data_IF_455263695688
#
_entry.id   IF_455263695688
#
_cell.length_a   1.000
_cell.length_b   1.000
_cell.length_c   1.000
_cell.angle_alpha   90.00
_cell.angle_beta   90.00
_cell.angle_gamma   90.00
#
_symmetry.space_group_name_H-M   'P 1'
#
loop_
_entity.id
_entity.type
_entity.pdbx_description
1 polymer ?
#
# COMPACT_ATOMS: atom_id res chain seq x y z
N UNK A 1 -10.48 -38.78 -19.38
CA UNK A 1 -11.29 -39.58 -19.78
C UNK A 1 -12.05 -39.42 -18.81
N UNK A 2 -12.90 -38.06 -17.90
CA UNK A 2 -13.72 -39.07 -17.09
C UNK A 2 -14.18 -37.48 -17.23
N UNK A 3 -16.00 -37.35 -18.00
CA UNK A 3 -16.60 -36.11 -18.62
C UNK A 3 -17.77 -36.02 -17.29
N UNK A 4 -17.74 -34.99 -16.55
CA UNK A 4 -19.17 -34.79 -15.52
C UNK A 4 -19.19 -33.79 -16.06
N UNK A 5 -20.11 -33.29 -17.29
CA UNK A 5 -21.21 -32.26 -17.29
C UNK A 5 -22.57 -32.30 -15.95
N UNK A 6 -21.64 -31.66 -14.88
CA UNK A 6 -22.90 -31.09 -13.81
C UNK A 6 -23.64 -30.01 -14.19
N UNK A 7 -25.09 -30.25 -14.79
CA UNK A 7 -25.56 -28.47 -14.98
C UNK A 7 -26.39 -28.62 -13.90
N UNK A 8 -26.71 -27.36 -13.01
CA UNK A 8 -27.18 -27.17 -11.84
C UNK A 8 -28.62 -26.77 -11.93
N UNK A 9 -29.37 -28.04 -11.21
CA UNK A 9 -30.70 -28.17 -10.92
C UNK A 9 -31.06 -27.42 -9.91
N UNK A 10 -32.06 -26.39 -10.13
CA UNK A 10 -32.70 -25.78 -9.16
C UNK A 10 -33.66 -26.79 -8.64
N UNK A 11 -33.72 -27.11 -7.47
CA UNK A 11 -34.93 -27.36 -6.71
C UNK A 11 -35.88 -26.36 -6.54
N UNK A 12 -37.11 -26.26 -7.37
CA UNK A 12 -38.50 -25.75 -7.29
C UNK A 12 -39.39 -26.31 -5.92
N UNK A 13 -39.06 -25.34 -4.51
CA UNK A 13 -39.59 -25.74 -3.24
C UNK A 13 -41.10 -24.70 -4.04
N UNK A 14 -42.01 -25.51 -3.74
CA UNK A 14 -43.40 -25.26 -3.85
C UNK A 14 -43.73 -24.10 -2.70
N UNK A 15 -44.07 -23.42 -2.51
CA UNK A 15 -43.94 -22.38 -1.66
C UNK A 15 -45.53 -22.88 -2.14
N UNK A 16 -46.69 -23.81 -1.47
CA UNK A 16 -48.37 -23.70 -1.68
C UNK A 16 -48.73 -22.45 -0.92
N UNK A 17 -50.15 -22.25 -1.47
CA UNK A 17 -51.20 -21.32 -1.21
C UNK A 17 -50.96 -19.76 -0.25
N UNK A 18 -50.90 -18.89 -1.35
CA UNK A 18 -51.47 -17.19 -1.31
C UNK A 18 -52.25 -17.35 -2.47
N UNK A 19 -53.66 -17.54 -1.94
CA UNK A 19 -54.83 -17.50 -2.69
C UNK A 19 -55.17 -15.87 -2.66
N UNK A 20 -55.46 -15.27 -3.59
CA UNK A 20 -56.50 -13.91 -3.81
C UNK A 20 -55.84 -12.82 -3.01
N UNK A 21 -55.65 -11.86 -3.09
CA UNK A 21 -55.83 -10.33 -3.16
C UNK A 21 -55.12 -9.95 -4.15
N UNK A 22 -56.33 -9.53 -5.43
CA UNK A 22 -56.19 -8.82 -6.63
C UNK A 22 -56.17 -7.41 -6.29
N UNK A 23 -54.99 -6.11 -6.01
CA UNK A 23 -54.57 -5.41 -5.58
C UNK A 23 -54.57 -5.18 -6.97
N UNK A 24 -55.47 -4.39 -7.88
CA UNK A 24 -55.04 -3.40 -9.14
C UNK A 24 -54.15 -2.42 -8.66
N UNK A 25 -52.75 -2.03 -8.89
CA UNK A 25 -52.69 -1.01 -9.23
C UNK A 25 -52.46 -0.88 -10.29
N UNK A 26 -52.70 0.60 -10.88
CA UNK A 26 -52.62 0.33 -12.04
C UNK A 26 -51.41 0.98 -12.58
N UNK A 27 -49.99 0.42 -13.53
CA UNK A 27 -49.42 0.20 -13.79
C UNK A 27 -48.09 -1.04 -14.51
N UNK A 28 -48.55 -2.16 -14.26
CA UNK A 28 -47.99 -3.24 -15.02
C UNK A 28 -48.91 -3.59 -16.31
N UNK A 29 -48.79 -3.36 -17.07
CA UNK A 29 -49.30 -3.91 -18.13
C UNK A 29 -48.79 -5.42 -18.64
N UNK A 30 -49.28 -6.57 -18.83
CA UNK A 30 -49.52 -7.97 -18.80
C UNK A 30 -48.72 -8.41 -19.94
N UNK A 31 -47.50 -7.79 -20.54
CA UNK A 31 -46.69 -8.16 -21.95
C UNK A 31 -45.39 -8.74 -21.91
N UNK A 32 -45.10 -9.25 -20.59
CA UNK A 32 -43.90 -9.56 -21.04
C UNK A 32 -43.40 -10.11 -19.29
N UNK A 33 -42.27 -10.79 -19.09
CA UNK A 33 -41.54 -11.32 -17.38
C UNK A 33 -41.87 -10.42 -16.59
N UNK A 34 -42.92 -10.53 -16.21
CA UNK A 34 -43.14 -9.47 -15.07
C UNK A 34 -41.79 -9.31 -13.99
N UNK A 35 -41.25 -10.40 -13.53
CA UNK A 35 -40.39 -10.66 -12.66
C UNK A 35 -38.75 -9.71 -13.29
N UNK A 36 -38.81 -9.43 -14.41
CA UNK A 36 -37.84 -9.12 -14.83
C UNK A 36 -37.68 -7.41 -14.95
N UNK A 37 -39.04 -6.98 -15.61
CA UNK A 37 -39.65 -5.81 -15.51
C UNK A 37 -39.76 -4.89 -14.08
N UNK A 38 -40.08 -5.52 -12.76
CA UNK A 38 -39.88 -5.49 -11.15
C UNK A 38 -38.57 -5.19 -11.32
N UNK A 39 -37.58 -5.67 -11.78
CA UNK A 39 -36.59 -5.63 -11.63
C UNK A 39 -35.92 -6.74 -10.36
N UNK A 40 -36.76 -7.84 -10.00
CA UNK A 40 -37.20 -9.24 -9.11
C UNK A 40 -36.47 -9.99 -9.77
N UNK A 41 -35.12 -10.06 -10.78
CA UNK A 41 -34.55 -10.88 -10.99
C UNK A 41 -33.26 -10.32 -10.24
N UNK A 42 -32.78 -11.53 -9.91
CA UNK A 42 -30.91 -11.61 -9.34
C UNK A 42 -30.27 -10.95 -10.49
N UNK A 43 -29.03 -10.31 -10.61
CA UNK A 43 -28.26 -10.44 -11.47
C UNK A 43 -27.35 -11.68 -12.58
N UNK A 44 -27.48 -11.65 -13.52
CA UNK A 44 -26.43 -12.78 -14.17
C UNK A 44 -25.25 -12.53 -13.68
N UNK A 45 -24.44 -11.58 -13.47
CA UNK A 45 -23.09 -11.67 -12.99
C UNK A 45 -23.66 -11.40 -11.12
N UNK A 46 -22.49 -12.33 -10.83
CA UNK A 46 -22.17 -12.57 -9.25
C UNK A 46 -20.66 -11.58 -8.23
N UNK A 47 -19.94 -12.07 -7.45
CA UNK A 47 -19.17 -11.08 -7.04
C UNK A 47 -17.89 -11.48 -7.44
N UNK A 48 -17.76 -13.27 -7.92
CA UNK A 48 -16.59 -13.70 -8.67
C UNK A 48 -16.17 -12.94 -10.30
N UNK A 49 -17.34 -11.95 -10.77
CA UNK A 49 -17.50 -11.60 -11.47
C UNK A 49 -17.30 -9.77 -11.38
N UNK A 50 -17.66 -9.34 -10.30
CA UNK A 50 -16.60 -8.54 -9.24
C UNK A 50 -18.07 -7.07 -9.57
N UNK A 51 -19.43 -8.41 -9.41
CA UNK A 51 -20.47 -7.30 -8.78
C UNK A 51 -21.11 -7.41 -7.79
N UNK A 52 -21.21 -5.85 -7.34
CA UNK A 52 -21.37 -5.87 -5.61
C UNK A 52 -22.68 -5.95 -5.50
N UNK A 53 -23.52 -5.25 -6.86
CA UNK A 53 -24.66 -5.40 -6.25
C UNK A 53 -26.09 -5.84 -6.36
N UNK A 54 -26.38 -7.10 -5.31
CA UNK A 54 -26.83 -8.08 -6.22
C UNK A 54 -28.07 -8.42 -5.00
N UNK A 55 -27.73 -7.89 -4.12
CA UNK A 55 -29.46 -7.87 -3.18
C UNK A 55 -30.71 -6.75 -3.21
N UNK A 56 -29.73 -5.32 -3.64
CA UNK A 56 -30.26 -4.26 -4.00
C UNK A 56 -30.65 -4.02 -2.54
N UNK A 57 -30.08 -4.17 -1.49
CA UNK A 57 -29.82 -3.87 -0.15
C UNK A 57 -28.51 -2.97 0.74
N UNK A 58 -28.81 -2.04 0.89
CA UNK A 58 -27.54 -1.20 0.80
C UNK A 58 -26.31 -1.51 1.71
N UNK A 59 -26.52 -2.23 3.13
CA UNK A 59 -25.64 -2.56 3.73
C UNK A 59 -25.21 -4.24 3.32
N UNK A 60 -26.19 -4.76 2.70
CA UNK A 60 -25.70 -6.32 2.65
C UNK A 60 -24.52 -6.14 0.60
N UNK A 61 -25.20 -5.13 -0.09
CA UNK A 61 -24.15 -4.69 -1.50
C UNK A 61 -23.14 -3.91 -0.97
N UNK A 62 -22.64 -3.30 0.37
CA UNK A 62 -21.61 -2.98 0.68
C UNK A 62 -20.58 -3.77 0.81
N UNK A 63 -21.01 -4.97 2.17
CA UNK A 63 -20.40 -5.65 2.23
C UNK A 63 -19.67 -6.93 1.07
N UNK A 64 -20.66 -7.17 0.12
CA UNK A 64 -20.39 -7.51 -1.25
C UNK A 64 -19.15 -6.55 -2.37
N UNK A 65 -19.04 -5.35 -2.14
CA UNK A 65 -18.26 -4.39 -2.49
C UNK A 65 -17.03 -4.23 -1.74
N UNK A 66 -16.95 -4.27 -0.38
CA UNK A 66 -16.15 -5.30 0.16
C UNK A 66 -14.92 -6.03 -0.13
N UNK A 67 -16.03 -7.28 -0.45
CA UNK A 67 -15.29 -8.00 -0.77
C UNK A 67 -14.91 -8.69 -2.26
N UNK A 68 -15.35 -7.81 -3.55
CA UNK A 68 -15.08 -7.39 -4.41
C UNK A 68 -14.12 -6.49 -4.31
N UNK A 69 -13.85 -5.36 -3.79
CA UNK A 69 -11.83 -4.45 -3.57
C UNK A 69 -11.13 -5.48 -2.60
N UNK A 70 -11.56 -5.97 -1.40
CA UNK A 70 -10.38 -7.07 -1.16
C UNK A 70 -9.84 -7.96 -1.83
N UNK A 71 -10.44 -8.79 -2.54
CA UNK A 71 -9.86 -9.53 -3.37
C UNK A 71 -9.41 -9.14 -4.85
N UNK A 72 -9.67 -7.63 -5.59
CA UNK A 72 -9.35 -6.68 -6.51
C UNK A 72 -7.73 -6.54 -5.85
N UNK A 73 -7.49 -5.66 -4.68
CA UNK A 73 -6.53 -5.45 -3.91
C UNK A 73 -5.34 -6.97 -3.85
N UNK A 74 -5.95 -7.60 -3.32
CA UNK A 74 -4.85 -9.04 -3.59
C UNK A 74 -4.29 -9.39 -4.53
N UNK A 75 -5.24 -9.19 -5.93
CA UNK A 75 -4.68 -9.81 -7.14
C UNK A 75 -3.93 -9.03 -7.59
N UNK A 76 -4.33 -7.39 -7.76
CA UNK A 76 -3.42 -6.41 -8.04
C UNK A 76 -1.55 -6.63 -7.45
N UNK A 77 -2.00 -6.76 -5.81
CA UNK A 77 -0.66 -6.43 -5.08
C UNK A 77 0.26 -7.83 -5.71
N UNK A 78 -0.83 -9.63 -5.61
CA UNK A 78 0.02 -10.22 -6.15
C UNK A 78 0.29 -10.41 -7.74
N UNK A 79 0.09 -9.60 -8.25
CA UNK A 79 0.23 -9.07 -9.58
C UNK A 79 1.75 -8.34 -9.75
N UNK A 80 1.60 -7.30 -8.84
CA UNK A 80 2.66 -6.65 -8.54
C UNK A 80 4.10 -7.32 -8.25
N UNK A 81 3.85 -8.31 -7.15
CA UNK A 81 5.12 -9.11 -6.81
C UNK A 81 5.74 -9.70 -8.02
N UNK A 82 4.46 -10.72 -8.60
CA UNK A 82 4.76 -11.10 -10.16
C UNK A 82 5.93 -10.58 -10.99
N UNK A 83 5.06 -8.99 -11.28
CA UNK A 83 6.07 -8.42 -12.20
C UNK A 83 7.60 -7.84 -11.58
N UNK A 84 7.69 -8.04 -10.23
CA UNK A 84 8.91 -7.71 -9.51
C UNK A 84 10.21 -8.84 -10.01
N UNK A 85 9.47 -9.90 -9.87
CA UNK A 85 10.02 -11.32 -10.16
C UNK A 85 10.22 -11.14 -11.33
N UNK A 86 9.27 -11.29 -11.98
CA UNK A 86 9.64 -11.66 -13.59
C UNK A 86 10.78 -10.00 -14.00
N UNK A 87 10.86 -9.04 -13.70
CA UNK A 87 11.99 -7.72 -13.72
C UNK A 87 13.35 -8.53 -13.10
N UNK A 88 13.58 -9.20 -11.79
CA UNK A 88 14.58 -9.88 -11.67
C UNK A 88 15.15 -11.10 -12.05
N UNK A 89 13.82 -11.67 -12.74
CA UNK A 89 14.78 -13.06 -13.65
C UNK A 89 14.93 -12.55 -15.26
N UNK A 90 14.53 -11.97 -15.56
CA UNK A 90 14.90 -10.98 -16.59
C UNK A 90 16.34 -10.31 -16.20
N UNK A 91 16.61 -9.68 -15.37
CA UNK A 91 18.03 -9.24 -14.99
C UNK A 91 18.83 -10.64 -14.74
N UNK A 92 18.49 -11.37 -14.43
CA UNK A 92 19.25 -12.89 -14.31
C UNK A 92 19.66 -13.41 -15.77
N UNK A 93 18.61 -13.05 -16.52
CA UNK A 93 18.93 -14.11 -18.25
C UNK A 93 18.29 -15.07 -17.84
N UNK A 94 16.97 -15.39 -16.37
CA UNK A 94 16.50 -16.49 -16.90
C UNK A 94 15.61 -16.81 -18.46
N UNK A 95 15.25 -17.40 -19.30
CA UNK A 95 14.57 -17.53 -20.35
C UNK A 95 13.11 -18.21 -19.59
N UNK A 96 12.30 -18.10 -20.59
CA UNK A 96 10.58 -18.75 -20.08
C UNK A 96 10.10 -18.03 -19.05
N UNK A 97 10.65 -17.16 -18.20
CA UNK A 97 10.10 -16.90 -17.41
C UNK A 97 8.47 -16.37 -16.73
N UNK A 98 8.19 -16.13 -18.12
CA UNK A 98 6.51 -15.53 -18.47
C UNK A 98 5.81 -17.06 -18.04
N UNK A 99 6.25 -18.06 -18.70
CA UNK A 99 5.23 -19.54 -18.55
C UNK A 99 5.46 -19.86 -17.52
N UNK A 100 6.47 -19.55 -16.34
CA UNK A 100 6.55 -19.86 -15.58
C UNK A 100 4.77 -19.60 -14.15
N UNK A 101 4.60 -20.63 -13.22
CA UNK A 101 4.72 -20.42 -12.42
C UNK A 101 4.66 -19.46 -11.08
N UNK A 102 3.87 -18.77 -10.40
CA UNK A 102 4.58 -17.86 -9.11
C UNK A 102 5.44 -18.66 -8.48
N UNK A 103 5.31 -20.00 -8.03
CA UNK A 103 6.57 -20.79 -7.05
C UNK A 103 7.17 -21.35 -8.02
N UNK A 104 7.12 -21.79 -9.79
CA UNK A 104 8.55 -21.97 -10.45
C UNK A 104 9.17 -20.73 -10.70
N UNK A 105 8.82 -19.95 -10.51
CA UNK A 105 9.44 -18.34 -11.04
C UNK A 105 10.50 -18.07 -9.44
N UNK A 106 9.86 -18.17 -8.50
CA UNK A 106 10.52 -17.75 -7.33
C UNK A 106 11.54 -18.99 -6.89
N UNK A 107 11.38 -20.10 -7.11
CA UNK A 107 12.67 -21.00 -6.94
C UNK A 107 13.73 -20.67 -8.07
N UNK A 108 13.35 -20.61 -9.52
CA UNK A 108 14.38 -20.15 -10.11
C UNK A 108 15.21 -19.15 -10.28
N UNK A 109 14.74 -17.68 -9.53
CA UNK A 109 15.07 -16.59 -9.27
C UNK A 109 15.84 -16.87 -7.79
N UNK A 110 15.53 -17.46 -7.13
CA UNK A 110 16.05 -17.81 -5.81
C UNK A 110 17.49 -18.90 -6.09
N UNK A 111 17.50 -19.74 -6.65
CA UNK A 111 18.51 -20.12 -7.13
C UNK A 111 19.54 -19.08 -7.87
N UNK A 112 19.56 -18.97 -9.16
CA UNK A 112 20.22 -17.76 -9.83
C UNK A 112 20.93 -16.45 -8.85
N UNK A 113 19.92 -16.08 -7.90
CA UNK A 113 20.47 -15.12 -7.21
C UNK A 113 21.66 -16.03 -6.10
N UNK A 114 21.69 -17.01 -5.96
CA UNK A 114 22.53 -17.62 -5.04
C UNK A 114 23.67 -18.04 -5.87
N UNK A 115 23.15 -18.61 -7.33
CA UNK A 115 24.53 -18.89 -8.36
C UNK A 115 25.45 -17.53 -8.31
N UNK A 116 25.05 -16.29 -8.68
CA UNK A 116 25.29 -15.08 -9.05
C UNK A 116 26.25 -14.09 -7.77
N UNK A 117 25.30 -14.11 -6.65
CA UNK A 117 26.27 -14.25 -5.23
C UNK A 117 26.97 -14.79 -5.11
N UNK A 118 27.52 -16.43 -5.17
CA UNK A 118 28.59 -17.27 -4.90
C UNK A 118 29.51 -17.08 -5.61
N UNK A 119 29.25 -16.59 -7.12
CA UNK A 119 30.73 -16.24 -8.50
C UNK A 119 30.93 -15.10 -7.94
N UNK A 120 30.51 -14.33 -7.50
CA UNK A 120 30.32 -12.73 -7.15
C UNK A 120 31.40 -12.27 -5.80
N UNK A 121 30.85 -12.39 -4.54
CA UNK A 121 30.81 -12.26 -2.99
C UNK A 121 31.72 -13.43 -2.70
N UNK A 122 32.73 -13.20 -1.84
CA UNK A 122 32.63 -13.82 -0.56
C UNK A 122 32.27 -13.29 0.62
N UNK A 123 30.86 -13.93 1.19
CA UNK A 123 30.94 -14.27 2.44
C UNK A 123 28.89 -13.79 2.08
N UNK A 124 29.04 -13.44 1.08
CA UNK A 124 27.41 -12.93 0.49
C UNK A 124 27.01 -11.86 0.46
N UNK A 125 25.72 -11.26 0.40
CA UNK A 125 25.41 -10.29 0.54
C UNK A 125 24.45 -10.11 1.69
N UNK A 126 24.46 -8.64 2.37
CA UNK A 126 23.72 -8.42 3.38
C UNK A 126 22.74 -7.23 3.11
N UNK A 127 21.52 -7.31 3.12
CA UNK A 127 20.62 -5.99 3.16
C UNK A 127 19.75 -5.76 4.55
N UNK A 128 19.83 -4.55 4.85
CA UNK A 128 19.44 -4.16 5.86
C UNK A 128 18.33 -3.08 5.37
N UNK A 129 16.85 -3.23 6.02
CA UNK A 129 15.93 -1.79 5.60
C UNK A 129 15.16 -1.74 6.46
N UNK A 130 14.68 -0.55 6.37
CA UNK A 130 13.66 -0.17 7.54
C UNK A 130 12.13 -0.83 7.09
N UNK A 131 11.23 -1.16 7.97
CA UNK A 131 10.11 -1.43 7.83
C UNK A 131 9.51 -0.17 6.77
N UNK A 132 9.05 -0.98 5.31
CA UNK A 132 7.95 -0.20 4.42
C UNK A 132 6.71 0.58 5.52
N UNK A 133 6.42 1.98 4.95
CA UNK A 133 5.46 2.93 5.99
C UNK A 133 4.16 2.58 4.80
N UNK A 134 2.78 2.22 5.45
CA UNK A 134 2.16 1.82 4.70
C UNK A 134 1.18 2.87 5.08
N UNK A 135 0.43 3.92 4.31
CA UNK A 135 -0.68 4.93 4.64
C UNK A 135 -1.85 4.88 4.07
N UNK A 136 -3.02 4.66 5.19
CA UNK A 136 -4.64 4.44 4.78
C UNK A 136 -5.11 5.75 5.00
N UNK A 137 -6.05 6.10 3.60
CA UNK A 137 -6.96 6.83 3.18
C UNK A 137 -7.92 6.70 4.07
N UNK A 138 -8.27 7.68 5.10
CA UNK A 138 -9.00 7.94 5.88
C UNK A 138 -10.52 8.37 5.88
N UNK A 139 -10.45 9.17 4.48
CA UNK A 139 -11.89 9.87 3.79
C UNK A 139 -12.13 8.28 3.52
N UNK A 140 -11.84 7.40 3.05
CA UNK A 140 -11.53 6.22 2.19
C UNK A 140 -13.04 5.56 3.48
N UNK A 141 -12.03 5.36 4.23
CA UNK A 141 -13.07 4.30 5.63
C UNK A 141 -14.25 5.34 5.95
N UNK A 142 -14.35 6.71 5.79
CA UNK A 142 -15.83 7.61 6.66
C UNK A 142 -16.74 7.39 5.59
N UNK A 143 -16.02 7.49 4.44
CA UNK A 143 -16.89 7.25 2.76
C UNK A 143 -17.22 5.67 3.05
N UNK A 144 -16.69 5.11 3.06
CA UNK A 144 -17.41 3.45 3.35
C UNK A 144 -18.71 3.75 4.25
N UNK A 145 -18.13 3.84 5.42
CA UNK A 145 -18.89 3.99 7.09
C UNK A 145 -20.05 4.82 6.41
N UNK A 146 -20.55 5.55 5.61
CA UNK A 146 -21.43 6.54 5.04
C UNK A 146 -22.45 5.36 3.98
N UNK A 147 -21.82 4.86 3.66
CA UNK A 147 -22.15 4.08 2.72
C UNK A 147 -22.83 3.19 3.44
N UNK A 148 -22.60 2.14 4.06
CA UNK A 148 -23.02 1.37 4.69
C UNK A 148 -23.99 1.39 6.27
N UNK A 149 -24.04 2.71 6.66
CA UNK A 149 -24.94 2.73 7.66
C UNK A 149 -25.79 4.03 7.19
N UNK A 150 -27.08 3.74 6.87
CA UNK A 150 -27.78 4.78 6.35
C UNK A 150 -28.75 6.34 7.53
N UNK A 151 -27.98 5.52 8.89
CA UNK A 151 -28.79 6.67 10.20
C UNK A 151 -27.55 7.17 10.70
N UNK A 152 -26.03 7.15 10.22
CA UNK A 152 -25.24 7.73 10.40
C UNK A 152 -25.07 9.01 9.61
N UNK A 153 -25.01 10.30 9.98
CA UNK A 153 -24.65 11.60 9.52
C UNK A 153 -23.33 10.97 8.59
N UNK A 154 -23.10 11.60 7.60
CA UNK A 154 -21.79 11.91 6.97
C UNK A 154 -20.74 12.35 7.32
N UNK A 155 -21.46 14.13 8.50
CA UNK A 155 -20.77 14.87 9.16
C UNK A 155 -20.41 14.25 10.73
N UNK A 156 -20.71 13.57 10.69
CA UNK A 156 -20.06 12.97 12.27
C UNK A 156 -19.50 12.08 12.74
N UNK A 157 -19.33 10.90 11.83
CA UNK A 157 -18.38 9.81 11.51
C UNK A 157 -16.76 10.24 11.52
N UNK A 158 -16.36 10.09 12.80
CA UNK A 158 -15.16 10.69 12.95
C UNK A 158 -14.36 9.14 12.90
N UNK A 159 -13.27 9.02 11.80
CA UNK A 159 -12.55 7.78 12.25
C UNK A 159 -10.67 8.16 12.98
N UNK A 160 -10.53 6.78 13.83
CA UNK A 160 -9.03 7.96 14.21
C UNK A 160 -7.76 6.86 13.94
N UNK A 161 -6.62 7.80 13.65
CA UNK A 161 -5.66 7.29 12.97
C UNK A 161 -5.10 6.56 14.65
N UNK A 162 -4.59 5.70 14.95
CA UNK A 162 -3.77 4.60 15.71
C UNK A 162 -1.72 4.76 15.10
N UNK A 163 -1.46 6.12 14.63
CA UNK A 163 -0.23 5.88 14.20
C UNK A 163 -0.07 7.35 14.13
N UNK A 164 0.75 7.50 12.83
CA UNK A 164 0.83 8.85 12.97
C UNK A 164 0.75 9.11 11.76
N UNK A 165 -0.15 10.81 12.05
CA UNK A 165 -0.74 11.64 10.83
C UNK A 165 -0.30 12.57 10.20
N UNK A 166 -0.61 12.64 8.97
CA UNK A 166 -0.45 13.88 8.00
C UNK A 166 -1.17 14.92 7.94
N UNK A 167 -1.17 16.00 8.80
CA UNK A 167 -2.25 17.09 9.77
C UNK A 167 -1.80 18.44 8.53
N UNK A 168 -2.79 19.27 8.44
CA UNK A 168 -2.73 20.70 7.88
C UNK A 168 -1.95 21.38 8.95
N UNK A 169 -0.92 22.60 8.38
CA UNK A 169 -0.10 23.45 9.47
C UNK A 169 -1.26 23.91 10.25
N UNK A 170 -2.45 24.35 10.15
CA UNK A 170 -3.83 24.52 11.17
C UNK A 170 -4.32 24.04 12.20
N UNK A 171 -4.09 22.60 12.15
CA UNK A 171 -4.18 21.58 13.08
C UNK A 171 -3.43 20.53 13.94
N UNK A 172 -2.00 21.19 13.30
CA UNK A 172 -0.63 20.94 14.14
C UNK A 172 -0.35 21.62 15.56
N UNK A 173 -1.00 22.74 15.72
CA UNK A 173 -1.30 23.20 16.79
C UNK A 173 -2.02 22.41 18.16
N UNK A 174 -2.91 21.77 17.51
CA UNK A 174 -3.46 20.65 18.63
C UNK A 174 -2.37 19.64 18.67
N UNK A 175 -1.88 19.27 17.95
CA UNK A 175 -1.10 18.07 17.69
C UNK A 175 0.05 18.35 18.71
N UNK A 176 1.06 19.61 18.96
CA UNK A 176 1.78 19.87 19.85
C UNK A 176 1.18 19.48 21.12
N UNK A 177 -0.01 20.01 21.36
CA UNK A 177 -0.62 19.36 22.64
C UNK A 177 -0.32 18.40 23.40
N UNK A 178 -0.53 16.94 22.60
CA UNK A 178 -1.34 15.78 22.37
C UNK A 178 0.47 14.33 21.90
N UNK A 179 1.13 14.75 21.30
CA UNK A 179 1.98 14.25 20.41
C UNK A 179 3.25 15.08 19.94
N UNK A 180 4.12 14.40 19.47
CA UNK A 180 5.48 14.84 18.44
C UNK A 180 4.82 15.31 17.40
N UNK A 181 5.58 16.52 17.20
CA UNK A 181 5.46 17.45 15.71
C UNK A 181 6.66 17.62 15.13
N UNK A 182 6.36 16.65 13.89
CA UNK A 182 7.49 16.80 12.68
C UNK A 182 6.92 17.73 11.44
N UNK A 183 7.61 18.72 11.54
CA UNK A 183 7.01 19.42 9.80
C UNK A 183 8.15 19.35 8.77
N UNK A 184 7.49 19.29 7.97
CA UNK A 184 8.27 19.27 6.57
C UNK A 184 7.85 20.06 5.73
N UNK A 185 8.99 21.01 5.20
CA UNK A 185 8.55 21.77 3.95
C UNK A 185 9.68 22.09 2.85
N UNK A 186 9.23 22.71 1.41
CA UNK A 186 9.98 23.06 0.61
C UNK A 186 10.91 24.17 0.84
N UNK A 187 11.76 24.46 0.84
CA UNK A 187 12.81 25.45 0.81
C UNK A 187 12.68 26.09 -0.97
N UNK A 188 13.41 27.50 -0.99
CA UNK A 188 14.04 28.41 -0.09
C UNK A 188 13.00 29.33 0.90
N UNK A 189 11.65 29.10 1.08
CA UNK A 189 10.56 29.64 1.59
C UNK A 189 10.29 30.51 3.18
N UNK A 190 11.78 29.21 3.71
CA UNK A 190 12.20 29.50 5.35
C UNK A 190 13.07 28.96 5.49
N UNK A 191 13.74 29.67 6.68
CA UNK A 191 15.38 28.69 7.22
C UNK A 191 15.22 27.38 7.88
N UNK A 192 15.46 26.50 7.29
CA UNK A 192 15.31 25.56 7.82
C UNK A 192 16.67 25.45 9.42
N UNK A 193 16.38 24.88 9.99
CA UNK A 193 16.95 24.87 11.39
C UNK A 193 16.87 23.03 11.28
N UNK A 194 16.44 22.40 10.56
CA UNK A 194 16.46 20.64 11.05
C UNK A 194 16.71 20.31 9.86
N UNK A 195 16.55 18.67 9.34
CA UNK A 195 17.63 17.54 8.23
C UNK A 195 17.16 18.50 7.18
N UNK A 196 18.19 18.21 6.51
CA UNK A 196 17.69 18.42 5.00
C UNK A 196 17.92 17.67 3.82
N UNK A 197 17.33 17.32 3.09
CA UNK A 197 16.79 16.24 1.81
C UNK A 197 16.93 16.89 0.39
N UNK A 198 18.19 16.75 0.05
CA UNK A 198 18.00 17.74 -1.45
C UNK A 198 19.90 18.50 -1.37
N UNK A 199 19.42 19.64 -2.55
CA UNK A 199 20.98 20.55 -2.93
C UNK A 199 20.84 21.65 -1.72
N UNK A 200 21.80 21.45 -1.23
CA UNK A 200 22.38 22.59 -0.29
C UNK A 200 23.40 23.39 -0.90
N UNK A 201 22.94 24.97 -0.73
CA UNK A 201 24.12 25.95 -1.89
C UNK A 201 25.29 26.10 -0.49
N UNK A 202 26.13 26.38 -0.51
CA UNK A 202 26.84 26.68 0.34
C UNK A 202 27.73 27.78 -0.22
N UNK A 203 27.17 29.22 0.57
CA UNK A 203 28.21 30.47 -0.10
C UNK A 203 29.42 30.36 0.72
N UNK A 204 29.45 29.48 2.01
CA UNK A 204 30.72 29.78 3.16
C UNK A 204 31.17 28.05 3.20
N UNK A 205 32.37 27.94 2.55
CA UNK A 205 32.88 26.72 3.31
C UNK A 205 32.79 25.84 4.52
N UNK A 206 31.94 24.55 4.13
CA UNK A 206 31.23 23.97 5.38
C UNK A 206 31.50 22.56 5.19
N UNK A 207 31.16 21.85 6.48
CA UNK A 207 30.67 20.18 6.19
C UNK A 207 29.83 20.20 5.47
N UNK A 208 30.25 19.04 4.70
CA UNK A 208 29.00 18.48 4.11
C UNK A 208 29.15 17.17 4.32
N UNK A 209 28.72 16.27 4.55
CA UNK A 209 28.07 15.03 4.78
C UNK A 209 27.97 13.81 3.48
N UNK A 210 27.76 14.57 2.29
CA UNK A 210 27.09 14.30 0.94
C UNK A 210 28.32 14.52 0.19
N UNK A 211 27.53 14.43 -1.63
CA UNK A 211 28.27 14.79 -2.45
C UNK A 211 28.73 16.31 -2.56
N UNK A 212 30.00 16.77 -3.05
CA UNK A 212 30.09 17.84 -2.98
C UNK A 212 30.31 18.36 -4.44
N UNK A 213 29.90 18.97 -5.10
CA UNK A 213 30.00 19.68 -6.70
C UNK A 213 30.36 21.35 -6.63
N UNK A 214 31.47 21.07 -6.45
CA UNK A 214 32.40 22.26 -6.03
C UNK A 214 33.56 22.52 -5.53
N UNK A 215 33.91 23.90 -4.74
CA UNK A 215 35.50 23.78 -3.72
C UNK A 215 35.58 22.55 -2.66
N UNK A 216 36.46 21.75 -2.79
CA UNK A 216 36.69 21.34 -1.45
C UNK A 216 38.20 21.80 -0.68
N UNK A 217 37.96 21.76 0.42
CA UNK A 217 39.00 22.19 1.14
C UNK A 217 40.47 21.25 1.46
N UNK A 218 40.03 20.26 0.67
CA UNK A 218 40.88 18.85 1.39
C UNK A 218 40.71 17.96 -0.16
N UNK A 219 40.97 16.66 0.05
CA UNK A 219 41.00 15.54 -1.00
C UNK A 219 39.71 15.68 -1.17
N UNK A 220 38.99 15.34 -2.06
CA UNK A 220 37.69 15.14 -3.08
C UNK A 220 38.07 13.60 -3.69
N UNK A 221 37.15 12.55 -3.21
CA UNK A 221 37.03 11.69 -4.17
C UNK A 221 36.67 11.33 -5.64
N UNK A 222 36.21 12.27 -6.25
CA UNK A 222 36.01 12.16 -7.65
C UNK A 222 35.86 14.15 -8.33
N UNK A 223 36.74 13.88 -9.10
CA UNK A 223 36.78 15.30 -9.52
C UNK A 223 35.85 15.65 -11.11
N UNK A 224 35.52 16.49 -11.52
CA UNK A 224 34.81 16.90 -12.76
C UNK A 224 35.28 17.19 -13.93
N UNK A 225 35.94 15.79 -14.57
CA UNK A 225 36.84 15.81 -15.78
C UNK A 225 37.76 15.01 -15.79
N UNK A 226 37.75 14.24 -14.19
CA UNK A 226 38.75 13.10 -14.50
C UNK A 226 39.88 13.70 -13.50
N UNK A 227 40.07 15.09 -13.30
CA UNK A 227 41.40 15.36 -12.90
C UNK A 227 41.34 16.70 -11.39
N UNK A 228 42.04 16.07 -10.45
CA UNK A 228 41.61 16.99 -9.48
C UNK A 228 42.50 18.92 -9.73
N UNK A 229 41.77 19.65 -9.59
CA UNK A 229 42.62 21.03 -10.05
C UNK A 229 42.55 21.74 -8.31
N UNK A 230 44.06 21.73 -7.89
CA UNK A 230 44.03 22.02 -6.56
C UNK A 230 44.45 23.63 -6.95
N UNK A 231 44.25 24.18 -5.50
CA UNK A 231 44.03 25.73 -5.71
C UNK A 231 45.67 26.20 -5.08
N UNK A 232 46.61 25.57 -5.31
CA UNK A 232 48.19 25.63 -4.34
C UNK A 232 48.18 25.82 -3.17
N UNK A 233 47.09 25.75 -2.12
CA UNK A 233 46.66 25.82 -1.13
C UNK A 233 46.31 24.66 -0.68
N UNK A 234 46.34 23.22 -1.03
CA UNK A 234 45.68 21.99 -0.55
C UNK A 234 44.43 21.43 -0.52
N UNK A 235 43.36 22.48 -1.03
CA UNK A 235 42.14 22.57 -1.57
C UNK A 235 41.99 22.27 -3.16
N UNK A 236 40.77 21.44 -3.60
CA UNK A 236 40.58 21.36 -5.20
C UNK A 236 39.11 21.72 -4.99
N UNK A 237 39.26 22.66 -6.67
CA UNK A 237 37.99 23.25 -7.29
C UNK A 237 37.56 22.91 -8.00
N UNK A 238 37.54 21.68 -8.58
CA UNK A 238 36.63 21.03 -9.10
C UNK A 238 35.87 19.38 -8.55
N UNK A 239 35.95 19.52 -7.22
CA UNK A 239 34.93 18.20 -6.36
C UNK A 239 33.94 18.05 -7.50
N UNK A 240 33.71 16.68 -7.61
CA UNK A 240 32.53 16.15 -7.96
C UNK A 240 32.10 14.84 -7.35
N UNK A 241 32.25 14.85 -5.97
CA UNK A 241 31.96 13.52 -4.97
C UNK A 241 32.51 13.76 -3.44
N UNK A 242 32.70 12.95 -2.18
CA UNK A 242 33.18 13.28 -0.85
C UNK A 242 34.02 14.09 -1.05
N UNK A 243 34.03 15.15 0.13
CA UNK A 243 35.27 16.06 0.42
C UNK A 243 36.02 15.58 1.61
N UNK A 244 36.60 15.09 2.09
CA UNK A 244 37.26 14.65 3.54
C UNK A 244 37.17 16.43 4.50
N UNK A 245 36.86 17.52 3.89
CA UNK A 245 36.88 18.66 4.90
C UNK A 245 35.98 19.06 4.45
N UNK A 246 35.99 20.76 4.18
CA UNK A 246 34.90 21.39 4.29
C UNK A 246 34.70 21.68 2.14
N UNK A 247 33.20 21.97 2.12
CA UNK A 247 32.54 21.76 0.92
C UNK A 247 32.08 23.78 0.22
N UNK A 248 32.69 24.06 -0.64
CA UNK A 248 32.28 25.31 -1.36
C UNK A 248 31.71 25.32 -2.20
N UNK A 249 30.24 25.27 -2.30
CA UNK A 249 29.36 25.05 -3.91
C UNK A 249 28.24 24.38 -3.36
N UNK A 250 27.63 23.29 -4.49
CA UNK A 250 26.32 22.66 -4.02
C UNK A 250 26.78 21.18 -3.32
N UNK A 251 26.05 20.69 -2.11
CA UNK A 251 26.46 20.11 -1.24
C UNK A 251 25.21 18.73 -1.70
N UNK A 252 25.04 17.76 -2.32
CA UNK A 252 23.96 16.64 -2.30
C UNK A 252 23.88 16.04 -1.41
N UNK A 253 22.74 16.03 -0.49
CA UNK A 253 22.91 15.47 0.72
C UNK A 253 21.94 14.16 0.22
N UNK A 254 22.60 13.15 0.56
CA UNK A 254 21.48 11.63 1.32
C UNK A 254 19.93 12.15 2.44
N UNK A 255 19.26 11.82 1.99
CA UNK A 255 18.22 12.18 3.22
C UNK A 255 18.51 12.04 4.48
N UNK A 256 18.51 13.08 5.03
CA UNK A 256 18.79 13.28 7.13
C UNK A 256 20.28 13.94 7.28
N UNK A 257 20.74 14.47 6.43
CA UNK A 257 22.38 15.44 6.66
C UNK A 257 22.01 17.05 6.71
N UNK A 258 22.67 17.44 8.05
CA UNK A 258 22.77 18.33 8.87
C UNK A 258 23.80 19.33 7.61
N UNK A 259 22.87 20.41 7.01
CA UNK A 259 23.23 22.07 6.40
C UNK A 259 23.26 22.93 7.29
N UNK A 260 24.44 23.67 7.34
CA UNK A 260 24.68 25.02 7.83
C UNK A 260 24.23 26.34 6.86
N UNK A 261 24.12 26.18 5.22
CA UNK A 261 24.03 27.11 4.63
C UNK A 261 22.32 26.91 4.04
N UNK A 262 21.92 27.75 2.78
CA UNK A 262 20.23 27.09 2.38
C UNK A 262 20.10 25.88 1.79
N UNK A 263 19.16 25.12 2.26
CA UNK A 263 18.44 23.76 1.80
C UNK A 263 17.75 24.46 0.49
N UNK A 264 17.93 23.65 -0.51
CA UNK A 264 16.70 23.93 -1.97
C UNK A 264 15.87 22.57 -1.86
N UNK A 265 15.91 22.19 -1.08
CA UNK A 265 15.50 21.12 -0.94
C UNK A 265 14.17 20.61 0.31
N UNK A 266 13.37 19.27 0.82
CA UNK A 266 12.88 18.90 1.65
C UNK A 266 13.41 19.23 2.80
N UNK A 267 13.20 19.98 3.79
CA UNK A 267 13.48 20.57 5.05
C UNK A 267 12.46 20.11 6.00
N UNK A 268 13.05 19.09 7.28
CA UNK A 268 12.08 18.64 7.81
C UNK A 268 13.04 19.17 9.13
N UNK A 269 12.10 19.36 10.38
CA UNK A 269 12.34 20.11 11.58
C UNK A 269 11.40 20.00 12.41
N UNK A 270 11.73 19.81 14.35
CA UNK A 270 10.54 19.92 14.91
C UNK A 270 10.75 21.32 15.65
N UNK A 271 9.37 22.17 15.24
CA UNK A 271 9.29 23.32 15.68
C UNK A 271 9.44 23.80 17.02
N UNK A 272 10.11 24.72 17.89
CA UNK A 272 9.97 25.24 18.94
C UNK A 272 8.76 25.99 19.41
N UNK A 273 7.63 24.97 19.89
CA UNK A 273 6.06 26.29 20.06
C UNK A 273 5.52 26.83 19.35
N UNK A 274 4.75 26.52 18.58
CA UNK A 274 3.79 27.43 17.80
C UNK A 274 3.44 26.76 16.17
N UNK A 275 3.12 25.51 16.27
CA UNK A 275 2.77 24.56 14.81
C UNK A 275 4.13 24.94 13.71
N UNK A 276 3.57 24.44 12.46
CA UNK A 276 4.27 24.08 11.58
C UNK A 276 3.98 25.38 10.80
N UNK A 277 5.16 26.40 10.09
CA UNK A 277 5.09 27.51 9.03
C UNK A 277 4.07 27.36 8.08
N UNK A 278 3.62 28.76 7.53
CA UNK A 278 2.11 28.20 6.60
C UNK A 278 3.12 27.59 5.92
N UNK A 279 2.40 27.04 4.28
CA UNK A 279 3.10 25.61 3.93
C UNK A 279 3.47 24.59 4.13
N UNK A 280 4.35 24.41 5.36
CA UNK A 280 4.56 23.11 5.64
C UNK A 280 3.51 21.88 6.26
N UNK A 281 3.85 20.65 5.89
CA UNK A 281 3.03 19.83 6.09
C UNK A 281 3.50 19.10 7.82
N UNK A 282 2.73 19.26 8.17
CA UNK A 282 3.18 18.65 9.54
C UNK A 282 2.84 17.05 9.56
N UNK A 283 3.50 16.43 10.09
CA UNK A 283 3.35 15.41 10.83
C UNK A 283 3.61 14.65 12.20
N UNK A 284 2.40 14.52 12.60
CA UNK A 284 2.42 13.96 14.30
C UNK A 284 1.85 12.84 14.57
N UNK A 285 3.07 12.52 15.36
CA UNK A 285 3.16 10.86 16.05
C UNK A 285 2.47 11.07 17.65
N UNK A 286 1.40 10.08 17.32
CA UNK A 286 0.16 10.05 18.26
C UNK A 286 0.32 8.77 18.49
N UNK A 287 1.50 8.78 19.56
CA UNK A 287 1.96 7.36 19.88
C UNK A 287 0.92 7.00 21.34
N UNK A 288 0.44 7.77 21.78
CA UNK A 288 -0.51 7.92 23.04
C UNK A 288 -1.66 9.17 23.42
N UNK A 289 -2.89 8.83 23.29
CA UNK A 289 -4.10 9.12 23.35
C UNK A 289 -4.43 10.71 22.42
N UNK A 290 -5.78 10.72 22.42
CA UNK A 290 -7.07 11.65 21.98
C UNK A 290 -7.18 12.60 20.63
N UNK A 291 -7.74 11.78 20.31
CA UNK A 291 -9.23 12.60 19.17
C UNK A 291 -8.34 13.68 18.19
N UNK A 292 -7.27 13.65 18.05
CA UNK A 292 -7.14 14.52 16.53
C UNK A 292 -7.70 13.95 15.06
N UNK A 293 -8.86 14.65 14.95
CA UNK A 293 -9.28 14.56 13.50
C UNK A 293 -8.36 14.10 12.47
N UNK A 294 -7.61 13.16 12.04
CA UNK A 294 -6.87 12.94 10.62
C UNK A 294 -7.55 13.39 9.33
N UNK A 295 -7.75 14.78 9.24
CA UNK A 295 -8.05 14.87 7.73
C UNK A 295 -7.54 14.50 6.50
N UNK A 296 -6.76 13.38 6.26
CA UNK A 296 -5.26 12.90 5.55
C UNK A 296 -4.94 11.56 5.85
N UNK A 297 -3.59 11.57 5.61
CA UNK A 297 -2.70 10.50 5.42
C UNK A 297 -2.74 9.80 7.16
N UNK A 298 -3.17 8.43 7.26
CA UNK A 298 -2.65 7.84 8.41
C UNK A 298 -2.14 6.87 8.31
N UNK A 299 -0.63 6.77 8.81
CA UNK A 299 0.34 5.73 8.97
C UNK A 299 -0.03 5.03 10.12
N UNK A 300 -0.90 3.83 9.87
CA UNK A 300 -0.96 3.11 10.75
C UNK A 300 -2.13 2.35 10.24
N UNK A 301 -2.82 1.90 11.80
CA UNK A 301 -4.49 0.98 11.80
C UNK A 301 -5.42 2.44 11.70
N UNK A 302 -6.47 2.34 10.82
CA UNK A 302 -7.36 3.39 10.97
C UNK A 302 -8.39 2.18 12.14
N UNK A 303 -8.87 3.10 13.23
CA UNK A 303 -10.20 2.87 13.91
C UNK A 303 -11.24 3.26 13.63
N UNK A 304 -11.95 2.28 12.81
CA UNK A 304 -13.46 2.55 11.89
C UNK A 304 -14.37 3.66 13.10
N UNK A 305 -15.38 4.24 12.43
CA UNK A 305 -16.89 4.88 12.84
C UNK A 305 -17.19 3.67 14.18
N UNK A 306 -18.45 4.16 15.01
CA UNK A 306 -19.02 3.19 15.78
C UNK A 306 -20.00 3.08 14.45
N UNK A 307 -20.00 1.63 14.21
CA UNK A 307 -20.80 1.38 12.98
C UNK A 307 -21.66 0.45 13.48
N UNK A 308 -22.54 -0.19 12.78
CA UNK A 308 -23.24 -1.96 13.18
C UNK A 308 -21.91 -3.05 12.75
N UNK A 309 -21.79 -3.95 13.15
CA UNK A 309 -20.80 -5.39 13.56
C UNK A 309 -20.11 -5.32 11.64
N UNK A 310 -21.07 -5.87 10.94
CA UNK A 310 -20.73 -5.90 9.83
C UNK A 310 -20.58 -4.67 9.02
N UNK A 311 -20.85 -3.95 9.16
CA UNK A 311 -20.49 -2.41 8.78
C UNK A 311 -19.23 -2.02 8.74
N UNK A 312 -18.41 -2.04 10.29
CA UNK A 312 -17.15 -2.31 10.77
C UNK A 312 -15.85 -3.01 9.89
N UNK A 313 -16.84 -4.13 10.18
CA UNK A 313 -15.52 -5.03 9.03
C UNK A 313 -15.38 -4.62 7.42
N UNK A 314 -16.33 -4.20 6.81
CA UNK A 314 -16.37 -3.47 5.30
C UNK A 314 -15.70 -2.21 5.51
N UNK A 315 -15.32 -1.34 6.12
CA UNK A 315 -15.09 -0.03 6.28
C UNK A 315 -13.51 -0.45 6.38
N UNK A 316 -13.07 -1.20 7.78
CA UNK A 316 -11.54 -1.69 7.99
C UNK A 316 -11.27 -2.04 6.76
N UNK A 317 -12.11 -3.33 5.84
CA UNK A 317 -11.62 -4.16 4.95
C UNK A 317 -11.08 -2.91 3.32
N UNK A 318 -12.19 -1.96 3.23
CA UNK A 318 -12.17 -1.11 2.33
C UNK A 318 -10.85 -0.16 2.25
N UNK A 319 -10.57 0.19 3.96
CA UNK A 319 -9.51 1.17 4.03
C UNK A 319 -8.18 0.30 4.21
N UNK A 320 -8.17 -1.04 4.48
CA UNK A 320 -6.75 -1.87 4.28
C UNK A 320 -6.73 -2.05 2.74
N UNK A 321 -7.83 -2.26 2.10
CA UNK A 321 -7.43 -2.82 0.93
C UNK A 321 -6.87 -1.58 0.14
N UNK A 322 -7.47 -0.07 0.31
CA UNK A 322 -6.91 1.07 -0.14
C UNK A 322 -5.71 1.71 0.17
N UNK A 323 -5.04 1.08 1.16
CA UNK A 323 -3.60 1.16 1.77
C UNK A 323 -2.74 1.24 0.60
N UNK A 324 -1.55 2.48 0.63
CA UNK A 324 -0.38 2.85 0.45
C UNK A 324 0.62 2.67 0.98
N UNK A 325 1.44 1.48 0.28
CA UNK A 325 2.68 2.06 0.80
C UNK A 325 4.42 2.07 0.61
N UNK A 326 4.72 2.70 0.91
CA UNK A 326 6.13 3.37 0.41
C UNK A 326 7.27 2.51 0.28
N UNK A 327 7.82 2.57 -1.00
CA UNK A 327 9.04 1.25 -0.63
C UNK A 327 9.96 1.87 0.65
N UNK A 328 10.72 0.85 1.31
CA UNK A 328 11.59 1.02 2.20
C UNK A 328 13.14 1.34 1.55
N UNK A 329 13.97 1.85 1.91
CA UNK A 329 15.79 1.84 1.75
C UNK A 329 16.14 1.05 2.12
N UNK A 330 17.29 0.43 1.41
CA UNK A 330 17.89 -0.55 1.56
C UNK A 330 19.22 -0.10 1.93
N UNK A 331 19.70 -0.58 3.03
CA UNK A 331 21.42 -0.53 3.33
C UNK A 331 21.54 -1.80 2.28
N UNK A 332 22.77 -2.13 1.48
CA UNK A 332 23.71 -3.55 1.63
C UNK A 332 25.18 -3.59 1.78
N UNK A 333 24.99 -4.38 2.22
CA UNK A 333 26.51 -4.43 2.60
C UNK A 333 27.58 -5.99 1.94
N UNK A 334 28.00 -5.98 1.14
CA UNK A 334 28.93 -7.07 0.59
C UNK A 334 30.50 -7.18 0.68
N UNK A 335 31.14 -7.94 -0.10
CA UNK A 335 32.33 -8.31 -0.08
C UNK A 335 32.68 -9.00 -1.49
N UNK A 336 33.05 -8.33 -2.74
CA UNK A 336 33.58 -8.93 -3.43
C UNK A 336 34.49 -10.48 -3.34
N UNK A 337 34.54 -11.58 -4.08
CA UNK A 337 35.84 -12.15 -3.96
C UNK A 337 37.13 -11.71 -5.00
N UNK A 338 38.08 -12.70 -4.21
CA UNK A 338 38.89 -12.40 -4.75
C UNK A 338 39.51 -12.56 -6.05
N UNK A 339 40.05 -11.32 -6.66
CA UNK A 339 40.29 -11.73 -8.20
C UNK A 339 39.65 -11.22 -9.09
N UNK A 340 38.05 -10.50 -8.57
CA UNK A 340 37.24 -10.25 -9.69
C UNK A 340 37.91 -8.81 -10.43
N UNK A 341 37.68 -8.44 -11.71
CA UNK A 341 38.07 -7.91 -12.20
C UNK A 341 37.26 -6.36 -12.00
N UNK A 342 37.61 -5.06 -12.52
CA UNK A 342 37.15 -4.15 -11.94
C UNK A 342 35.61 -3.87 -12.94
N UNK A 343 35.54 -4.61 -14.34
CA UNK A 343 34.41 -4.51 -14.99
C UNK A 343 33.47 -5.32 -14.45
N UNK A 344 33.88 -6.48 -14.48
CA UNK A 344 32.43 -7.49 -13.23
C UNK A 344 31.98 -6.96 -12.22
N UNK A 345 33.24 -5.81 -11.68
CA UNK A 345 32.39 -5.46 -10.20
C UNK A 345 31.71 -4.19 -10.65
N UNK A 346 32.08 -3.20 -11.64
CA UNK A 346 31.32 -2.46 -12.15
C UNK A 346 29.73 -3.07 -12.27
N UNK A 347 29.85 -4.04 -13.55
CA UNK A 347 28.53 -4.42 -13.77
C UNK A 347 27.71 -5.02 -13.03
N UNK A 348 27.84 -6.00 -11.62
CA UNK A 348 27.67 -5.95 -10.59
C UNK A 348 26.84 -5.34 -9.77
N UNK A 349 27.27 -3.85 -9.17
CA UNK A 349 26.89 -2.59 -9.18
C UNK A 349 26.04 -2.29 -9.42
N UNK A 350 26.17 -2.19 -10.99
CA UNK A 350 24.83 -1.32 -11.67
C UNK A 350 23.75 -2.53 -11.93
N UNK A 351 23.87 -3.90 -12.22
CA UNK A 351 22.56 -5.12 -11.32
C UNK A 351 22.07 -4.63 -9.92
N UNK A 352 22.81 -4.48 -9.09
CA UNK A 352 22.62 -4.56 -7.74
C UNK A 352 21.28 -3.19 -7.49
N UNK A 353 22.03 -2.29 -7.88
CA UNK A 353 20.93 -1.00 -8.07
C UNK A 353 19.73 -1.04 -8.67
N UNK A 354 19.50 -1.71 -9.86
CA UNK A 354 18.80 -2.32 -10.74
C UNK A 354 17.45 -3.38 -9.72
N UNK A 355 18.21 -4.74 -8.90
CA UNK A 355 17.53 -5.15 -8.11
C UNK A 355 17.36 -4.49 -6.92
N UNK A 356 17.98 -3.44 -5.87
CA UNK A 356 17.16 -3.17 -4.59
C UNK A 356 16.15 -2.07 -5.14
N UNK A 357 15.78 -1.51 -6.40
CA UNK A 357 14.47 -0.78 -6.71
C UNK A 357 13.46 -1.70 -6.56
N UNK A 358 13.68 -3.11 -7.61
CA UNK A 358 12.60 -4.49 -7.28
C UNK A 358 12.34 -5.14 -5.83
N UNK A 359 13.66 -5.10 -5.51
CA UNK A 359 13.43 -5.73 -4.49
C UNK A 359 12.65 -4.85 -3.26
N UNK A 360 13.04 -3.51 -3.01
CA UNK A 360 12.25 -2.51 -2.09
C UNK A 360 10.57 -2.45 -2.57
N UNK A 361 10.40 -2.36 -4.14
CA UNK A 361 9.09 -2.77 -4.17
C UNK A 361 8.07 -3.66 -3.88
N UNK A 362 9.07 -5.06 -4.14
CA UNK A 362 8.51 -6.10 -3.81
C UNK A 362 7.99 -6.04 -1.99
N UNK A 363 8.97 -5.38 -0.82
CA UNK A 363 8.68 -5.55 0.25
C UNK A 363 7.43 -4.25 0.72
N UNK A 364 7.11 -3.38 -0.38
CA UNK A 364 6.17 -2.36 -0.11
C UNK A 364 5.01 -3.17 -0.01
N UNK A 365 4.81 -4.02 -1.18
CA UNK A 365 3.64 -5.07 -1.70
C UNK A 365 3.54 -5.75 -0.32
N UNK A 366 5.24 -6.46 -0.08
CA UNK A 366 4.36 -7.65 0.67
C UNK A 366 3.61 -7.04 1.91
N UNK A 367 4.15 -5.54 2.42
CA UNK A 367 3.40 -4.80 3.60
C UNK A 367 1.81 -4.75 3.29
N UNK A 368 1.95 -4.19 1.96
CA UNK A 368 0.50 -4.12 1.51
C UNK A 368 -0.58 -5.30 1.83
N UNK A 369 0.49 -6.59 1.55
CA UNK A 369 -0.24 -8.09 1.41
C UNK A 369 -0.95 -8.23 2.37
N UNK A 370 -0.33 -8.02 3.58
CA UNK A 370 -0.66 -8.55 5.47
C UNK A 370 -1.70 -7.72 5.50
N UNK A 371 -1.89 -5.91 4.95
CA UNK A 371 -2.90 -5.08 5.48
C UNK A 371 -4.10 -5.97 5.01
N UNK A 372 -4.44 -6.28 3.07
CA UNK A 372 -5.12 -7.14 2.75
C UNK A 372 -5.54 -8.43 3.02
N UNK A 373 -4.66 -9.27 3.87
CA UNK A 373 -4.73 -10.54 4.45
C UNK A 373 -5.27 -9.72 5.73
N UNK A 374 -5.42 -9.26 6.65
CA UNK A 374 -5.97 -8.84 7.36
C UNK A 374 -7.57 -8.71 7.26
N UNK A 375 -7.66 -7.64 6.33
CA UNK A 375 -9.07 -7.83 5.86
C UNK A 375 -9.99 -8.95 4.78
N UNK A 376 -9.43 -9.64 4.49
CA UNK A 376 -9.79 -10.30 3.79
C UNK A 376 -10.18 -11.77 5.21
N UNK A 377 -9.55 -11.44 6.00
CA UNK A 377 -10.03 -12.44 7.37
C UNK A 377 -11.09 -11.94 8.48
N UNK A 378 -10.83 -10.67 7.95
CA UNK A 378 -11.87 -9.90 9.04
C UNK A 378 -13.36 -10.09 8.24
N UNK A 379 -13.41 -9.52 6.81
CA UNK A 379 -14.65 -10.34 5.96
C UNK A 379 -15.26 -11.35 5.76
N UNK A 380 -13.92 -12.70 6.12
CA UNK A 380 -14.77 -14.04 6.09
C UNK A 380 -15.17 -14.06 7.96
N UNK A 381 -14.58 -13.45 8.78
CA UNK A 381 -15.12 -13.90 9.89
C UNK A 381 -16.70 -12.77 9.87
N UNK A 382 -16.71 -11.75 9.33
CA UNK A 382 -18.23 -11.32 9.03
C UNK A 382 -19.01 -11.84 8.44
N UNK A 383 -18.45 -12.31 7.47
CA UNK A 383 -19.83 -13.23 6.49
C UNK A 383 -20.58 -14.13 7.09
N UNK A 384 -20.36 -14.76 8.49
CA UNK A 384 -21.01 -15.45 9.42
C UNK A 384 -22.33 -14.74 10.03
N UNK A 385 -21.94 -13.22 10.23
CA UNK A 385 -22.99 -12.45 10.74
C UNK A 385 -23.96 -11.88 9.64
N UNK A 386 -23.32 -11.83 8.43
CA UNK A 386 -24.12 -11.04 7.45
C UNK A 386 -25.59 -12.43 7.06
N UNK A 387 -25.00 -13.26 6.99
CA UNK A 387 -25.41 -14.73 6.51
C UNK A 387 -26.88 -14.38 7.80
N UNK A 388 -26.85 -14.47 9.58
CA UNK A 388 -27.68 -14.47 9.62
C UNK A 388 -28.74 -13.34 9.87
N UNK A 389 -28.24 -11.76 9.62
CA UNK A 389 -29.20 -10.39 8.71
C UNK A 389 -30.08 -11.15 8.30
N UNK A 390 -29.36 -11.71 6.81
CA UNK A 390 -29.92 -11.56 5.68
C UNK A 390 -31.23 -12.93 6.34
N UNK A 391 -31.16 -14.00 6.73
CA UNK A 391 -32.24 -14.51 7.39
C UNK A 391 -33.34 -14.01 8.52
N UNK A 392 -32.85 -13.03 9.45
CA UNK A 392 -33.35 -11.98 10.14
C UNK A 392 -34.78 -11.29 9.05
N UNK A 393 -33.63 -10.54 7.86
CA UNK A 393 -34.97 -9.68 6.92
C UNK A 393 -35.81 -10.48 6.53
N UNK A 394 -35.47 -11.63 5.70
CA UNK A 394 -36.23 -12.50 5.11
C UNK A 394 -37.63 -12.57 6.43
N UNK A 395 -37.84 -13.29 7.49
CA UNK A 395 -38.69 -12.94 8.43
C UNK A 395 -39.28 -11.74 9.02
N UNK A 396 -38.91 -10.60 8.36
CA UNK A 396 -39.56 -9.83 8.96
C UNK A 396 -40.60 -8.74 8.07
N UNK A 397 -39.47 -8.36 6.89
CA UNK A 397 -39.96 -7.37 5.63
C UNK A 397 -41.15 -8.36 5.02
N UNK A 398 -42.26 -7.74 4.78
CA UNK A 398 -43.17 -7.74 4.11
C UNK A 398 -42.92 -7.27 2.47
N UNK A 399 -42.06 -6.67 2.48
CA UNK A 399 -41.21 -6.29 0.96
C UNK A 399 -40.33 -7.46 -0.11
N UNK A 400 -41.43 -7.57 -1.21
CA UNK A 400 -41.20 -9.09 -1.70
C UNK A 400 -39.70 -8.72 -2.35
N UNK A 401 -39.21 -7.10 -2.58
CA UNK A 401 -38.27 -6.72 -3.37
C UNK A 401 -36.81 -7.21 -2.54
N UNK A 402 -37.18 -7.19 -0.84
CA UNK A 402 -36.11 -7.29 -0.27
C UNK A 402 -36.03 -8.73 -0.14
N UNK A 403 -37.14 -9.54 -0.11
CA UNK A 403 -37.13 -10.92 0.04
C UNK A 403 -36.64 -11.45 -0.95
N UNK A 404 -36.93 -10.73 -2.38
CA UNK A 404 -35.92 -11.45 -3.33
C UNK A 404 -34.79 -11.24 -3.50
N UNK A 405 -34.42 -9.84 -2.87
CA UNK A 405 -32.87 -9.70 -2.99
C UNK A 405 -32.14 -10.05 -2.32
N UNK A 406 -32.59 -10.53 -0.86
CA UNK A 406 -31.83 -11.62 0.42
C UNK A 406 -31.81 -12.79 -0.35
N UNK A 407 -32.71 -13.39 -1.09
CA UNK A 407 -32.45 -14.69 -1.68
C UNK A 407 -31.48 -15.13 -2.79
N UNK A 408 -31.22 -13.71 -3.65
CA UNK A 408 -30.46 -13.21 -4.57
C UNK A 408 -28.84 -13.45 -3.34
N UNK A 409 -28.53 -12.69 -2.05
CA UNK A 409 -27.63 -12.67 -1.57
C UNK A 409 -27.37 -13.73 -0.88
N UNK A 410 -28.14 -14.67 -0.63
CA UNK A 410 -28.25 -15.95 -0.13
C UNK A 410 -27.14 -16.97 -1.26
N UNK A 411 -27.84 -17.10 -2.65
CA UNK A 411 -26.99 -17.95 -3.20
C UNK A 411 -25.68 -17.48 -3.39
N UNK A 412 -24.97 -15.98 -3.52
CA UNK A 412 -24.04 -15.09 -4.00
C UNK A 412 -23.01 -15.41 -2.40
N UNK A 413 -23.66 -15.94 -1.54
CA UNK A 413 -22.69 -15.90 0.13
C UNK A 413 -21.36 -17.32 -0.03
N UNK A 414 -21.72 -17.86 -1.11
CA UNK A 414 -21.16 -19.57 -1.02
C UNK A 414 -19.72 -18.70 -1.97
N UNK A 415 -20.24 -17.69 -2.94
CA UNK A 415 -18.89 -17.11 -3.35
C UNK A 415 -18.06 -16.17 -2.59
N UNK A 416 -18.52 -15.41 -1.84
CA UNK A 416 -17.97 -14.74 -1.00
C UNK A 416 -16.52 -15.49 -0.66
N UNK A 417 -16.84 -16.88 -0.32
CA UNK A 417 -15.93 -17.71 0.67
C UNK A 417 -14.81 -18.38 -0.46
N UNK A 418 -15.15 -18.41 -1.75
CA UNK A 418 -14.51 -18.87 -3.09
C UNK A 418 -13.58 -17.20 -3.42
N UNK A 419 -14.28 -15.95 -3.50
CA UNK A 419 -13.51 -15.04 -3.85
C UNK A 419 -12.49 -14.34 -3.02
N UNK A 420 -12.83 -14.39 -1.24
CA UNK A 420 -11.43 -14.68 -0.46
C UNK A 420 -10.96 -15.60 -0.41
N UNK A 421 -11.25 -16.65 -0.57
CA UNK A 421 -10.27 -17.81 -0.88
C UNK A 421 -9.00 -17.53 -1.86
N UNK A 422 -9.62 -17.23 -3.41
CA UNK A 422 -8.27 -16.93 -4.21
C UNK A 422 -7.68 -16.35 -3.67
N UNK A 423 -8.31 -15.10 -3.41
CA UNK A 423 -7.53 -13.84 -2.46
C UNK A 423 -6.48 -14.20 -1.48
N UNK A 424 -6.53 -15.14 -0.46
CA UNK A 424 -5.88 -15.21 0.43
C UNK A 424 -5.02 -16.89 0.10
N UNK A 425 -5.20 -17.29 -1.28
CA UNK A 425 -4.14 -17.87 -1.84
C UNK A 425 -3.47 -17.27 -2.48
N UNK A 426 -3.50 -16.47 -2.81
CA UNK A 426 -2.69 -14.95 -3.73
C UNK A 426 -1.75 -14.80 -2.98
N UNK A 427 -2.20 -14.45 -1.81
CA UNK A 427 -1.54 -13.24 -0.87
C UNK A 427 -0.34 -14.77 -0.07
N UNK A 428 -1.29 -15.66 0.30
CA UNK A 428 -0.23 -16.45 0.54
C UNK A 428 1.18 -16.67 -0.32
N UNK A 429 0.88 -17.42 -1.69
CA UNK A 429 1.96 -17.81 -2.69
C UNK A 429 2.58 -16.21 -2.62
N UNK A 430 2.39 -15.51 -2.93
CA UNK A 430 2.83 -13.64 -3.02
C UNK A 430 4.34 -13.67 -1.48
N UNK A 431 3.54 -14.04 -0.80
CA UNK A 431 4.26 -13.94 0.98
C UNK A 431 5.22 -15.24 0.94
N UNK A 432 5.07 -16.15 0.24
CA UNK A 432 6.03 -17.02 -0.03
C UNK A 432 7.02 -16.88 -0.51
N UNK A 433 6.76 -16.13 -1.32
CA UNK A 433 7.45 -15.61 -2.40
C UNK A 433 8.49 -14.80 -2.17
N UNK A 434 8.06 -13.13 -1.89
CA UNK A 434 9.03 -12.54 -0.91
C UNK A 434 9.54 -12.75 -0.26
N UNK A 435 9.47 -13.87 0.84
CA UNK A 435 10.30 -14.30 2.06
C UNK A 435 11.48 -15.22 1.41
N UNK A 436 11.29 -15.99 -0.03
CA UNK A 436 12.25 -17.09 -0.46
C UNK A 436 13.63 -15.66 -0.68
N UNK A 437 12.92 -15.05 -1.68
CA UNK A 437 13.79 -14.27 -2.53
C UNK A 437 14.39 -13.51 -1.26
N UNK A 438 13.86 -13.24 -0.16
CA UNK A 438 14.44 -12.04 0.95
C UNK A 438 15.42 -13.15 1.78
N UNK A 439 15.06 -14.42 2.17
CA UNK A 439 16.18 -15.36 2.49
C UNK A 439 17.19 -15.68 1.63
N UNK A 440 17.32 -15.31 0.37
CA UNK A 440 18.62 -15.63 -0.35
C UNK A 440 19.25 -14.19 -0.47
N UNK A 441 19.12 -13.49 -0.17
CA UNK A 441 19.70 -12.08 0.20
C UNK A 441 20.41 -11.51 1.74
N UNK A 442 20.16 -12.71 2.34
CA UNK A 442 20.87 -12.67 3.84
C UNK A 442 20.33 -11.76 4.92
N UNK A 443 18.55 -12.67 4.83
CA UNK A 443 17.72 -12.16 6.23
C UNK A 443 17.91 -12.38 7.61
#
# INVERSE_FOLDING_TARGET
>A
MVDIQQKPFLPFLACGLISGIAIASPGCDAVGDLAEQCGLVCPDTGILEGNASISGTVSIDAFFGAVVDVRTAALDVSGTIRAQLEGIAASLGIEGYAELSLSDLTAEVTAELNAKFSATLEGGIKISFEPPKCEANVELAVSAAAECDIEADPGSIEAKCMGSCEVSAEVAAECEASGTLECTGQAPSFECSGSCSGDCQLEVAAACEGSCSGACSGACSACTGGSCNDDGNGGVTNCNGTCEAMCQGTCELSAGGTCSGRCEGECTYMPAMGGCEANATAKCDVSAMADVECQGKCEGSVEPPSVSAECQASVEAKAEASVECTPPSLAVEFQFAAGLDADAQAEFRIWLEGFKGRFSAMLAASAKLERVGIAAQGLISASGGAVADVAGSLSVSGDLKVAIGAGCAIAELKNVTTALGEATGAISGSVSAVASVSGSVGG
#
